data_IF_279569686392
#
_entry.id   IF_279569686392
#
_cell.length_a   1.000
_cell.length_b   1.000
_cell.length_c   1.000
_cell.angle_alpha   90.00
_cell.angle_beta   90.00
_cell.angle_gamma   90.00
#
_symmetry.space_group_name_H-M   'P 1'
#
loop_
_entity.id
_entity.type
_entity.pdbx_description
1 polymer ?
#
# COMPACT_ATOMS: atom_id res chain seq x y z
N UNK A 1 34.72 29.63 2.40
CA UNK A 1 33.44 29.23 3.15
C UNK A 1 32.39 29.83 2.80
N UNK A 2 31.15 28.87 2.46
CA UNK A 2 29.82 29.46 2.00
C UNK A 2 28.99 28.32 2.22
N UNK A 3 27.98 28.39 2.61
CA UNK A 3 26.70 28.11 2.90
C UNK A 3 26.21 27.04 1.98
N UNK A 4 25.86 25.89 1.90
CA UNK A 4 25.15 25.55 0.73
C UNK A 4 23.28 25.02 1.28
N UNK A 5 22.43 25.86 1.18
CA UNK A 5 21.04 25.69 1.39
C UNK A 5 20.89 24.90 0.25
N UNK A 6 20.64 23.63 0.12
CA UNK A 6 19.53 23.11 -1.00
C UNK A 6 18.42 22.31 -0.44
N UNK A 7 16.96 23.48 -0.97
CA UNK A 7 16.08 23.26 -0.36
C UNK A 7 15.55 22.05 -1.71
N UNK A 8 14.62 21.02 -1.13
CA UNK A 8 13.95 20.25 -1.94
C UNK A 8 13.01 20.54 -2.47
N UNK A 9 13.15 20.11 -3.92
CA UNK A 9 11.53 19.89 -4.66
C UNK A 9 10.93 18.75 -5.38
N UNK A 10 10.93 17.65 -5.11
CA UNK A 10 10.99 16.67 -5.76
C UNK A 10 10.15 15.80 -5.46
N UNK A 11 8.07 16.33 -5.14
CA UNK A 11 6.75 15.59 -4.85
C UNK A 11 6.59 15.06 -6.06
N UNK A 12 6.64 13.69 -6.18
CA UNK A 12 6.31 12.77 -7.22
C UNK A 12 4.78 12.95 -7.54
N UNK A 13 3.83 13.80 -8.20
CA UNK A 13 2.62 13.89 -7.82
C UNK A 13 1.88 12.97 -9.01
N UNK A 14 1.47 11.80 -8.52
CA UNK A 14 -0.06 10.89 -8.92
C UNK A 14 -0.70 11.47 -9.63
N UNK A 15 -0.94 11.63 -11.44
CA UNK A 15 -1.52 12.39 -12.28
C UNK A 15 -3.03 11.29 -12.14
N UNK A 16 -3.93 11.80 -11.63
CA UNK A 16 -5.77 11.23 -11.97
C UNK A 16 -6.12 11.55 -12.89
N UNK A 17 -6.56 11.35 -13.91
CA UNK A 17 -7.53 11.71 -15.24
C UNK A 17 -9.03 10.70 -14.77
N UNK A 18 -9.89 11.71 -14.63
CA UNK A 18 -11.05 11.17 -14.40
C UNK A 18 -12.11 11.89 -16.02
N UNK A 19 -12.22 11.29 -16.90
CA UNK A 19 -13.02 12.17 -18.19
C UNK A 19 -14.43 11.35 -17.47
N UNK A 20 -15.39 12.44 -16.83
CA UNK A 20 -17.16 12.24 -17.19
C UNK A 20 -17.62 13.72 -17.43
N UNK A 21 -17.66 13.57 -19.27
CA UNK A 21 -18.52 14.85 -19.39
C UNK A 21 -19.60 14.55 -19.83
N UNK A 22 -20.39 14.78 -18.58
CA UNK A 22 -22.15 15.15 -18.86
C UNK A 22 -22.73 16.13 -19.90
N UNK A 23 -22.93 16.17 -20.34
CA UNK A 23 -23.95 17.30 -21.56
C UNK A 23 -25.41 17.48 -20.47
N UNK A 24 -25.54 18.71 -20.16
CA UNK A 24 -26.69 19.39 -19.77
C UNK A 24 -27.91 19.08 -20.71
N UNK A 25 -28.57 19.36 -19.93
CA UNK A 25 -30.19 20.00 -20.48
C UNK A 25 -31.35 20.49 -18.94
N UNK A 26 -30.99 22.11 -19.49
CA UNK A 26 -31.76 22.90 -18.55
C UNK A 26 -33.41 22.67 -18.81
N UNK A 27 -34.33 22.79 -17.84
CA UNK A 27 -35.02 23.05 -17.91
C UNK A 27 -35.98 23.97 -16.45
N UNK A 28 -35.67 24.92 -16.66
CA UNK A 28 -36.36 25.95 -15.37
C UNK A 28 -38.38 25.74 -15.11
N UNK A 29 -38.29 25.49 -13.96
CA UNK A 29 -39.39 25.37 -13.42
C UNK A 29 -39.41 25.45 -11.97
N UNK A 30 -39.76 26.65 -11.19
CA UNK A 30 -39.91 26.76 -9.30
C UNK A 30 -40.84 26.13 -8.65
N UNK A 31 -40.31 25.29 -7.65
CA UNK A 31 -41.43 25.70 -6.27
C UNK A 31 -41.72 24.03 -5.37
N UNK A 32 -41.28 24.36 -4.59
CA UNK A 32 -41.73 24.10 -3.06
C UNK A 32 -42.17 22.60 -2.64
N UNK A 33 -41.13 21.74 -1.55
CA UNK A 33 -41.78 20.89 -0.72
C UNK A 33 -41.86 19.42 -1.09
N UNK A 34 -40.63 18.69 -0.92
CA UNK A 34 -40.65 17.93 0.29
C UNK A 34 -39.15 17.08 -0.10
N UNK A 35 -38.55 16.97 0.72
CA UNK A 35 -37.03 16.25 0.64
C UNK A 35 -36.81 15.96 1.86
N UNK A 36 -37.13 14.88 2.79
CA UNK A 36 -36.24 13.98 4.07
C UNK A 36 -36.74 12.82 3.52
N UNK A 37 -37.68 12.33 2.75
CA UNK A 37 -37.64 10.71 2.79
C UNK A 37 -37.17 9.88 2.02
N UNK A 38 -35.79 11.03 0.93
CA UNK A 38 -34.74 9.81 -0.62
C UNK A 38 -33.78 9.53 0.13
N UNK A 39 -33.45 9.87 1.35
CA UNK A 39 -31.85 9.14 1.92
C UNK A 39 -32.54 8.18 2.49
N UNK A 40 -33.42 8.11 3.49
CA UNK A 40 -33.67 7.08 4.45
C UNK A 40 -34.53 5.68 3.88
N UNK A 41 -35.01 6.20 2.94
CA UNK A 41 -35.72 4.83 1.88
C UNK A 41 -34.64 4.20 0.66
N UNK A 42 -33.18 4.91 0.74
CA UNK A 42 -32.67 4.43 -0.35
C UNK A 42 -31.60 3.55 1.14
N UNK A 43 -31.31 4.12 2.29
CA UNK A 43 -30.24 3.31 2.87
C UNK A 43 -31.36 1.68 3.68
N UNK A 44 -32.95 1.99 3.57
CA UNK A 44 -33.56 0.89 3.92
C UNK A 44 -33.09 0.22 2.68
N UNK A 45 -33.63 0.17 1.91
CA UNK A 45 -33.24 -0.62 0.51
C UNK A 45 -32.04 -1.23 0.45
N UNK A 46 -30.88 -0.50 1.08
CA UNK A 46 -29.28 -1.52 0.77
C UNK A 46 -29.28 -2.35 1.85
N UNK A 47 -30.09 -1.97 3.02
CA UNK A 47 -30.08 -2.84 4.18
C UNK A 47 -30.45 -3.99 3.62
N UNK A 48 -31.82 -4.22 3.48
CA UNK A 48 -32.37 -5.47 3.10
C UNK A 48 -31.96 -5.91 1.24
N UNK A 49 -31.01 -5.57 1.09
CA UNK A 49 -30.12 -6.03 -0.23
C UNK A 49 -29.30 -6.88 0.16
N UNK A 50 -28.28 -6.29 1.80
CA UNK A 50 -27.00 -6.96 2.13
C UNK A 50 -27.73 -8.62 3.09
N UNK A 51 -29.06 -8.00 3.87
CA UNK A 51 -29.81 -9.18 4.30
C UNK A 51 -29.88 -10.12 3.32
N UNK A 52 -30.45 -9.86 2.41
CA UNK A 52 -30.83 -10.76 1.11
C UNK A 52 -29.82 -11.37 0.43
N UNK A 53 -28.32 -10.88 0.56
CA UNK A 53 -27.12 -11.45 0.15
C UNK A 53 -26.48 -12.08 1.12
N UNK A 54 -26.41 -12.17 2.64
CA UNK A 54 -26.26 -13.02 3.39
C UNK A 54 -27.57 -13.89 3.36
N UNK A 55 -28.33 -14.21 3.29
CA UNK A 55 -29.36 -15.27 2.85
C UNK A 55 -28.44 -16.08 1.72
N UNK A 56 -28.39 -15.44 1.06
CA UNK A 56 -27.77 -16.25 -0.43
C UNK A 56 -26.35 -16.98 -0.30
N UNK A 57 -25.57 -16.19 1.04
CA UNK A 57 -25.02 -17.75 1.35
C UNK A 57 -25.30 -19.13 1.60
N UNK A 58 -26.59 -18.70 2.24
CA UNK A 58 -26.64 -20.49 2.57
C UNK A 58 -27.20 -21.34 1.50
N UNK A 59 -26.79 -20.73 0.34
CA UNK A 59 -27.10 -21.31 -0.86
C UNK A 59 -26.33 -22.66 -1.29
N UNK A 60 -26.76 -23.66 -1.45
CA UNK A 60 -25.85 -24.87 -2.11
C UNK A 60 -25.13 -24.91 -2.67
N UNK A 61 -25.88 -23.68 -3.73
CA UNK A 61 -24.91 -23.69 -5.27
C UNK A 61 -24.23 -22.84 -4.94
N UNK A 62 -22.39 -22.88 -5.57
CA UNK A 62 -21.39 -21.96 -5.41
C UNK A 62 -21.32 -20.78 -5.64
N UNK A 63 -21.93 -20.65 -7.37
CA UNK A 63 -22.44 -19.21 -8.22
C UNK A 63 -22.69 -18.59 -7.18
N UNK A 64 -24.12 -18.70 -6.32
CA UNK A 64 -25.20 -18.09 -5.92
C UNK A 64 -24.61 -17.81 -5.37
N UNK A 65 -23.73 -18.19 -3.83
CA UNK A 65 -22.74 -17.85 -3.02
C UNK A 65 -21.58 -16.73 -3.33
N UNK A 66 -21.03 -16.75 -5.08
CA UNK A 66 -20.30 -16.00 -5.29
C UNK A 66 -20.72 -14.72 -5.94
N UNK A 67 -22.12 -14.97 -6.19
CA UNK A 67 -23.11 -13.36 -6.44
C UNK A 67 -23.03 -12.57 -5.25
N UNK A 68 -23.21 -13.38 -4.12
CA UNK A 68 -23.91 -12.78 -3.04
C UNK A 68 -22.18 -12.06 -2.59
N UNK A 69 -21.70 -13.00 -2.23
CA UNK A 69 -20.40 -12.19 -1.61
C UNK A 69 -19.80 -10.99 -2.41
N UNK A 70 -19.73 -11.11 -3.95
CA UNK A 70 -19.40 -9.93 -4.53
C UNK A 70 -20.61 -8.74 -4.50
N UNK A 71 -21.61 -8.73 -4.29
CA UNK A 71 -22.32 -8.11 -3.25
C UNK A 71 -22.24 -7.59 -2.26
N UNK A 72 -21.92 -8.21 -1.24
CA UNK A 72 -21.61 -7.80 -0.04
C UNK A 72 -20.45 -6.48 -0.66
N UNK A 73 -19.34 -7.16 -1.29
CA UNK A 73 -18.08 -6.59 -1.46
C UNK A 73 -18.49 -4.87 -2.21
N UNK A 74 -19.32 -4.55 -2.94
CA UNK A 74 -19.82 -3.79 -3.46
C UNK A 74 -20.24 -2.64 -2.43
N UNK A 75 -21.09 -3.51 -1.44
CA UNK A 75 -22.11 -2.47 -0.32
C UNK A 75 -20.44 -1.94 0.66
N UNK A 76 -19.73 -2.96 1.18
CA UNK A 76 -18.93 -2.27 1.83
C UNK A 76 -17.95 -1.34 1.06
N UNK A 77 -17.47 -1.51 0.00
CA UNK A 77 -17.02 -0.56 -0.84
C UNK A 77 -17.87 0.97 -0.79
N UNK A 78 -19.24 0.56 -1.13
CA UNK A 78 -20.29 1.94 -0.86
C UNK A 78 -20.23 2.40 0.07
N UNK A 79 -20.47 1.90 1.13
CA UNK A 79 -20.62 2.44 2.45
C UNK A 79 -19.85 1.66 3.94
N UNK A 80 -19.55 2.26 4.67
CA UNK A 80 -19.09 1.53 6.30
C UNK A 80 -20.32 1.24 6.64
N UNK A 81 -20.37 -0.08 6.74
CA UNK A 81 -21.81 -0.93 6.75
C UNK A 81 -22.13 -1.27 8.68
N UNK A 82 -21.80 -0.40 9.23
CA UNK A 82 -21.74 -0.42 10.87
C UNK A 82 -22.76 -0.99 11.42
N UNK A 83 -23.88 -0.21 11.07
CA UNK A 83 -24.71 -1.08 11.82
C UNK A 83 -25.28 -2.52 11.47
N UNK A 84 -24.90 -2.60 10.02
CA UNK A 84 -25.16 -4.37 9.26
C UNK A 84 -24.32 -5.50 10.25
N UNK A 85 -23.01 -4.52 10.34
CA UNK A 85 -21.96 -5.56 11.27
C UNK A 85 -22.42 -5.79 12.10
N UNK A 86 -22.58 -4.60 12.68
CA UNK A 86 -22.81 -4.97 14.39
C UNK A 86 -23.89 -6.10 14.54
N UNK A 87 -25.25 -5.91 14.00
CA UNK A 87 -26.40 -7.16 13.94
C UNK A 87 -25.39 -8.64 13.15
N UNK A 88 -24.94 -8.04 11.98
CA UNK A 88 -24.72 -9.81 11.62
C UNK A 88 -23.39 -10.08 11.56
N UNK A 89 -22.71 -10.02 12.40
CA UNK A 89 -20.76 -10.25 12.66
C UNK A 89 -20.77 -11.41 12.62
N UNK A 90 -21.02 -12.38 13.49
CA UNK A 90 -20.89 -13.89 14.00
C UNK A 90 -21.48 -14.35 12.24
N UNK A 91 -22.66 -14.04 12.14
CA UNK A 91 -23.61 -15.04 10.63
C UNK A 91 -22.20 -14.55 9.39
N UNK A 92 -22.08 -13.06 9.18
CA UNK A 92 -20.96 -13.68 8.02
C UNK A 92 -20.09 -13.53 8.06
N UNK A 93 -18.92 -13.80 9.30
CA UNK A 93 -17.94 -14.41 9.61
C UNK A 93 -18.04 -16.06 9.11
N UNK A 94 -18.79 -16.36 9.62
CA UNK A 94 -18.78 -18.12 9.70
C UNK A 94 -19.36 -18.30 8.25
N UNK A 95 -20.00 -17.44 7.71
CA UNK A 95 -19.64 -17.85 6.46
C UNK A 95 -19.16 -17.99 5.46
N UNK A 96 -18.12 -16.79 5.47
CA UNK A 96 -17.02 -16.26 4.72
C UNK A 96 -16.25 -17.92 4.86
N UNK A 97 -15.85 -17.94 6.64
CA UNK A 97 -14.77 -19.32 6.87
C UNK A 97 -15.43 -20.46 6.46
N UNK A 98 -16.65 -20.38 6.18
CA UNK A 98 -17.22 -21.86 5.25
C UNK A 98 -16.83 -21.80 4.04
N UNK A 99 -16.87 -20.84 3.49
CA UNK A 99 -16.74 -20.72 1.58
C UNK A 99 -14.77 -20.58 1.68
N UNK A 100 -14.46 -20.33 2.98
CA UNK A 100 -12.42 -20.33 2.91
C UNK A 100 -11.87 -21.92 3.26
N UNK A 101 -13.18 -22.90 3.23
CA UNK A 101 -13.05 -23.97 3.68
C UNK A 101 -12.99 -24.88 2.88
N UNK A 102 -14.78 -24.19 1.75
CA UNK A 102 -15.44 -25.66 0.96
C UNK A 102 -15.24 -24.73 -0.58
N UNK A 103 -15.03 -23.70 -0.39
CA UNK A 103 -15.55 -22.68 -1.53
C UNK A 103 -14.48 -23.32 -3.38
N UNK A 104 -14.90 -22.56 -4.34
CA UNK A 104 -14.13 -22.51 -5.10
C UNK A 104 -13.42 -21.59 -5.26
N UNK A 105 -11.85 -21.52 -6.16
CA UNK A 105 -10.98 -20.86 -5.82
C UNK A 105 -11.41 -19.23 -5.89
N UNK A 106 -12.45 -18.99 -6.57
CA UNK A 106 -13.32 -17.69 -6.78
C UNK A 106 -14.11 -17.04 -5.67
N UNK A 107 -15.07 -18.36 -5.06
CA UNK A 107 -15.73 -17.87 -4.25
C UNK A 107 -14.75 -18.04 -2.82
N UNK A 108 -13.78 -18.63 -2.63
CA UNK A 108 -12.54 -18.54 -1.51
C UNK A 108 -11.82 -17.39 -1.95
N UNK A 109 -11.72 -16.52 -2.75
CA UNK A 109 -11.00 -15.06 -3.03
C UNK A 109 -11.88 -13.85 -2.75
N UNK A 110 -12.86 -14.42 -3.06
CA UNK A 110 -14.06 -13.02 -2.74
C UNK A 110 -14.53 -13.28 -1.37
N UNK A 111 -14.83 -14.64 -0.64
CA UNK A 111 -14.77 -14.94 0.70
C UNK A 111 -13.61 -13.90 1.42
N UNK A 112 -12.53 -14.50 1.16
CA UNK A 112 -11.12 -13.60 1.93
C UNK A 112 -11.34 -12.44 1.96
N UNK A 113 -12.11 -11.51 0.79
CA UNK A 113 -11.66 -10.56 0.80
C UNK A 113 -12.71 -9.51 1.29
N UNK A 114 -13.92 -9.89 1.67
CA UNK A 114 -14.98 -9.72 2.76
C UNK A 114 -14.36 -10.09 3.90
N UNK A 115 -13.74 -11.19 4.56
CA UNK A 115 -13.29 -11.20 6.03
C UNK A 115 -12.53 -9.78 6.16
N UNK A 116 -11.62 -9.43 5.17
CA UNK A 116 -10.58 -8.21 5.45
C UNK A 116 -11.39 -7.04 5.55
N UNK A 117 -12.14 -6.67 4.54
CA UNK A 117 -13.16 -5.90 4.67
C UNK A 117 -14.22 -5.52 6.09
N UNK A 118 -14.54 -6.91 6.12
CA UNK A 118 -15.30 -6.92 7.77
C UNK A 118 -14.71 -6.12 9.01
N UNK A 119 -13.17 -6.69 8.88
CA UNK A 119 -11.97 -6.56 9.27
C UNK A 119 -11.71 -4.97 9.88
N UNK A 120 -11.84 -4.34 8.55
CA UNK A 120 -11.09 -2.96 8.38
C UNK A 120 -12.38 -2.15 9.14
N UNK A 121 -13.90 -2.63 8.62
CA UNK A 121 -15.02 -1.69 9.27
C UNK A 121 -15.38 -2.00 10.64
N UNK A 122 -14.81 -3.17 11.16
CA UNK A 122 -14.71 -3.35 12.80
C UNK A 122 -14.26 -2.39 13.18
N UNK A 123 -13.13 -2.26 13.28
CA UNK A 123 -11.67 -1.78 13.61
C UNK A 123 -11.23 -2.56 14.72
N UNK A 124 -10.01 -1.88 14.87
CA UNK A 124 -9.19 -2.54 16.66
C UNK A 124 -10.28 -2.98 17.84
N UNK A 125 -10.39 -4.04 18.16
CA UNK A 125 -10.78 -4.17 19.64
C UNK A 125 -11.37 -6.40 19.04
N UNK A 126 -12.03 -6.72 20.09
CA UNK A 126 -12.24 -7.98 20.61
C UNK A 126 -12.83 -8.74 19.22
N UNK A 127 -13.74 -8.59 18.57
CA UNK A 127 -14.32 -8.47 17.31
C UNK A 127 -13.17 -8.86 16.24
N UNK A 128 -11.84 -7.90 16.04
CA UNK A 128 -11.27 -8.25 14.92
C UNK A 128 -10.27 -9.22 15.77
N UNK A 129 -9.75 -9.24 17.22
CA UNK A 129 -9.17 -10.25 17.50
C UNK A 129 -9.55 -11.82 17.04
N UNK A 130 -11.05 -11.89 17.50
CA UNK A 130 -11.90 -13.29 17.08
C UNK A 130 -11.87 -13.18 15.47
N UNK A 131 -12.05 -12.49 14.41
CA UNK A 131 -12.07 -12.50 12.94
C UNK A 131 -10.39 -12.97 13.19
N UNK A 132 -9.41 -12.79 13.42
CA UNK A 132 -7.96 -12.99 12.90
C UNK A 132 -7.54 -14.65 13.47
N UNK A 133 -8.08 -14.63 14.60
CA UNK A 133 -7.94 -16.36 15.69
C UNK A 133 -8.68 -17.05 14.49
N UNK A 134 -10.36 -17.28 14.30
CA UNK A 134 -11.09 -18.05 13.57
C UNK A 134 -10.95 -18.25 12.06
N UNK A 135 -9.67 -17.13 11.43
CA UNK A 135 -9.38 -16.88 10.22
C UNK A 135 -8.24 -18.02 10.35
N UNK A 136 -7.16 -18.17 10.59
CA UNK A 136 -5.90 -18.76 11.01
C UNK A 136 -6.46 -20.21 10.55
N UNK A 137 -6.90 -20.52 11.02
CA UNK A 137 -7.49 -22.39 10.26
C UNK A 137 -7.81 -22.43 8.83
N UNK A 138 -8.74 -21.73 8.20
CA UNK A 138 -9.38 -21.76 7.41
C UNK A 138 -8.76 -21.44 6.60
N UNK A 139 -7.64 -20.23 6.26
CA UNK A 139 -6.52 -19.37 5.57
C UNK A 139 -5.82 -20.67 4.73
N UNK A 140 -5.36 -21.32 6.74
CA UNK A 140 -4.34 -22.31 6.30
C UNK A 140 -4.36 -23.53 5.30
N UNK A 141 -5.41 -23.87 5.68
CA UNK A 141 -6.36 -25.13 4.82
C UNK A 141 -6.49 -24.67 3.19
N UNK A 142 -7.09 -22.87 3.48
CA UNK A 142 -7.22 -22.96 2.07
C UNK A 142 -5.75 -22.60 0.89
N UNK A 143 -5.01 -22.13 1.26
CA UNK A 143 -3.29 -22.32 0.56
C UNK A 143 -2.93 -23.89 0.23
N UNK A 144 -3.52 -24.51 1.31
CA UNK A 144 -3.18 -26.01 0.83
C UNK A 144 -4.27 -26.68 -0.46
N UNK A 145 -5.60 -25.80 -0.63
CA UNK A 145 -6.56 -26.73 -1.54
C UNK A 145 -6.34 -25.90 -2.49
N UNK A 146 -5.05 -26.54 -3.37
CA UNK A 146 -5.12 -26.56 -4.70
C UNK A 146 -4.02 -24.92 -5.16
N UNK A 147 -3.43 -24.97 -6.38
CA UNK A 147 -2.25 -23.36 -6.46
C UNK A 147 -2.47 -22.62 -7.67
N UNK A 148 -3.47 -21.94 -7.89
CA UNK A 148 -4.46 -20.72 -8.30
C UNK A 148 -3.24 -19.45 -7.57
N UNK A 149 -2.56 -18.95 -8.31
CA UNK A 149 -1.95 -17.43 -8.14
C UNK A 149 -2.91 -16.44 -7.84
N UNK A 150 -3.91 -16.21 -8.17
CA UNK A 150 -4.67 -15.22 -7.17
C UNK A 150 -5.66 -15.67 -6.59
N UNK A 151 -5.83 -16.67 -6.23
CA UNK A 151 -6.87 -16.91 -5.00
C UNK A 151 -5.86 -17.18 -4.06
N UNK A 152 -4.21 -17.46 -3.96
CA UNK A 152 -3.12 -17.72 -2.82
C UNK A 152 -3.24 -15.85 -2.99
N UNK A 153 -3.16 -14.99 -3.78
CA UNK A 153 -2.57 -13.91 -3.32
C UNK A 153 -3.72 -13.25 -2.91
N UNK A 154 -5.46 -13.44 -2.75
CA UNK A 154 -6.50 -13.04 -1.67
C UNK A 154 -6.36 -13.33 -0.62
N UNK A 155 -5.64 -14.53 -0.52
CA UNK A 155 -5.81 -15.06 0.68
C UNK A 155 -4.37 -14.50 1.41
N UNK A 156 -3.41 -14.22 1.21
CA UNK A 156 -2.54 -12.88 1.50
C UNK A 156 -2.51 -12.11 1.82
N UNK A 157 -3.89 -11.38 1.14
CA UNK A 157 -4.07 -9.84 1.41
C UNK A 157 -4.91 -9.97 2.57
N UNK A 158 -5.61 -11.09 2.60
CA UNK A 158 -6.71 -11.41 3.65
C UNK A 158 -6.34 -11.41 5.11
N UNK A 159 -4.59 -12.43 4.89
CA UNK A 159 -4.38 -13.06 6.44
C UNK A 159 -3.66 -11.08 6.80
N UNK A 160 -3.18 -10.47 5.68
CA UNK A 160 -2.26 -9.15 6.22
C UNK A 160 -3.35 -8.22 6.46
N UNK A 161 -4.18 -7.99 6.37
CA UNK A 161 -5.87 -6.85 6.44
C UNK A 161 -5.64 -7.49 8.04
N UNK A 162 -6.35 -8.70 8.06
CA UNK A 162 -6.82 -9.09 9.39
C UNK A 162 -5.75 -9.17 10.75
N UNK A 163 -4.38 -9.53 10.33
CA UNK A 163 -3.44 -8.94 11.11
C UNK A 163 -3.24 -7.93 11.90
N UNK A 164 -3.17 -7.15 10.32
CA UNK A 164 -3.41 -5.04 10.73
C UNK A 164 -4.18 -5.02 11.59
N UNK A 165 -5.55 -5.30 11.30
CA UNK A 165 -6.40 -4.75 12.29
C UNK A 165 -6.49 -5.15 13.93
N UNK A 166 -6.26 -6.58 13.84
CA UNK A 166 -6.22 -7.65 15.19
C UNK A 166 -5.53 -7.71 15.59
N UNK A 167 -4.36 -8.05 15.12
CA UNK A 167 -2.85 -8.67 15.70
C UNK A 167 -2.02 -7.43 16.87
N UNK A 168 -2.96 -7.90 18.22
CA UNK A 168 -2.32 -6.59 19.09
C UNK A 168 -1.27 -7.30 19.35
N UNK A 169 -0.78 -8.24 19.99
CA UNK A 169 0.16 -9.12 20.47
C UNK A 169 1.58 -9.21 19.63
N UNK A 170 2.89 -9.51 19.08
CA UNK A 170 3.54 -9.39 18.41
C UNK A 170 3.60 -10.92 18.52
N UNK A 171 3.26 -11.69 19.13
CA UNK A 171 3.11 -13.06 18.73
C UNK A 171 2.49 -13.39 17.75
N UNK A 172 0.93 -12.86 17.88
CA UNK A 172 0.11 -13.38 16.45
C UNK A 172 0.60 -12.58 15.69
N UNK A 173 0.79 -11.46 15.44
CA UNK A 173 1.53 -11.11 14.19
C UNK A 173 3.02 -11.89 13.47
N UNK A 174 4.01 -12.09 14.33
CA UNK A 174 4.65 -13.25 14.09
C UNK A 174 4.42 -14.95 13.17
N UNK A 175 3.44 -15.26 14.06
CA UNK A 175 2.87 -16.41 13.92
C UNK A 175 2.24 -16.60 12.52
N UNK A 176 0.92 -14.64 12.00
CA UNK A 176 0.56 -15.30 10.58
C UNK A 176 2.03 -14.53 9.63
N UNK A 177 3.13 -13.83 9.66
CA UNK A 177 4.48 -13.65 9.22
C UNK A 177 4.65 -15.19 8.60
N UNK A 178 4.82 -16.04 9.60
CA UNK A 178 5.41 -17.31 9.91
C UNK A 178 4.50 -18.45 8.30
N UNK A 179 3.20 -18.35 8.71
CA UNK A 179 2.45 -18.74 7.94
C UNK A 179 2.25 -18.20 6.11
N UNK A 180 2.83 -17.02 5.68
CA UNK A 180 3.28 -16.37 4.64
C UNK A 180 4.72 -17.15 3.96
N UNK A 181 5.67 -16.84 5.20
CA UNK A 181 6.47 -17.12 4.88
C UNK A 181 6.74 -18.67 4.56
N UNK A 182 5.85 -19.53 5.16
CA UNK A 182 6.72 -20.94 4.93
C UNK A 182 6.01 -21.31 3.10
N UNK A 183 4.84 -20.61 2.56
CA UNK A 183 4.47 -20.57 1.01
C UNK A 183 6.09 -20.69 -0.08
N UNK A 184 6.84 -19.51 0.58
CA UNK A 184 8.18 -19.45 -0.63
C UNK A 184 9.16 -19.98 0.20
N UNK A 185 9.85 -20.36 1.63
CA UNK A 185 10.26 -20.95 2.60
C UNK A 185 9.66 -21.84 3.61
N UNK A 186 9.27 -23.28 2.44
CA UNK A 186 8.28 -23.85 3.31
C UNK A 186 9.49 -24.91 3.92
N UNK A 187 9.61 -24.70 5.62
CA UNK A 187 10.32 -25.80 6.37
C UNK A 187 10.46 -27.22 6.03
N UNK A 188 11.98 -27.08 5.64
CA UNK A 188 12.47 -28.93 4.79
C UNK A 188 11.93 -29.99 5.50
N UNK A 189 10.88 -30.81 5.73
CA UNK A 189 10.07 -31.43 6.37
C UNK A 189 10.73 -33.05 5.11
N UNK A 190 11.25 -33.70 5.24
CA UNK A 190 11.50 -35.20 4.70
C UNK A 190 10.58 -35.54 3.78
N UNK A 191 10.52 -35.18 2.89
CA UNK A 191 9.57 -35.82 1.19
C UNK A 191 8.38 -35.00 0.86
N UNK A 192 9.05 -33.55 0.84
CA UNK A 192 7.93 -33.09 -0.23
C UNK A 192 8.67 -32.12 -1.36
N UNK A 193 7.85 -32.66 -2.68
CA UNK A 193 8.71 -31.88 -4.04
C UNK A 193 8.04 -30.87 -3.56
N UNK A 194 8.62 -29.65 -3.56
CA UNK A 194 8.89 -27.81 -3.49
C UNK A 194 8.70 -27.10 -4.70
N UNK A 195 7.06 -27.30 -5.06
CA UNK A 195 6.48 -26.65 -5.87
C UNK A 195 7.20 -25.20 -6.01
N UNK A 196 7.96 -24.72 -7.07
CA UNK A 196 8.34 -23.44 -7.34
C UNK A 196 7.04 -22.57 -6.84
N UNK A 197 7.17 -21.47 -6.45
CA UNK A 197 5.94 -20.59 -6.14
C UNK A 197 6.21 -20.03 -7.21
N UNK A 198 5.08 -19.51 -7.86
CA UNK A 198 5.33 -18.46 -9.35
C UNK A 198 5.52 -16.92 -8.72
N UNK A 199 6.05 -16.28 -10.04
CA UNK A 199 6.20 -14.75 -9.67
C UNK A 199 5.46 -14.05 -8.87
N UNK A 200 3.66 -14.04 -9.44
CA UNK A 200 3.01 -13.42 -8.39
C UNK A 200 2.52 -14.09 -7.35
N UNK A 201 2.47 -15.31 -6.73
CA UNK A 201 2.60 -16.02 -5.55
C UNK A 201 4.03 -15.16 -4.62
N UNK A 202 5.28 -15.36 -5.14
CA UNK A 202 6.43 -14.36 -4.36
C UNK A 202 5.75 -13.31 -3.95
N UNK A 203 5.58 -12.26 -5.14
CA UNK A 203 5.15 -10.91 -5.20
C UNK A 203 4.14 -10.94 -4.30
N UNK A 204 3.26 -11.43 -3.92
CA UNK A 204 2.18 -11.61 -2.66
C UNK A 204 2.47 -11.31 -1.29
N UNK A 205 3.37 -12.72 -1.44
CA UNK A 205 3.68 -13.03 0.25
C UNK A 205 4.71 -11.79 0.56
N UNK A 206 5.34 -11.21 -0.64
CA UNK A 206 6.24 -10.51 -0.07
C UNK A 206 5.96 -8.74 0.52
N UNK A 207 4.55 -8.82 -0.77
CA UNK A 207 4.20 -7.48 -0.44
C UNK A 207 3.36 -7.37 1.02
N UNK A 208 2.44 -8.72 1.04
CA UNK A 208 2.09 -9.11 2.56
C UNK A 208 2.06 -9.02 3.29
N UNK A 209 3.97 -9.30 3.81
CA UNK A 209 4.53 -10.04 4.77
C UNK A 209 5.27 -8.39 5.02
N UNK A 210 5.91 -7.75 4.34
CA UNK A 210 6.38 -6.19 4.25
C UNK A 210 5.32 -5.16 4.80
N UNK A 211 3.96 -5.46 4.19
CA UNK A 211 2.50 -4.73 5.20
C UNK A 211 2.89 -5.06 6.64
N UNK A 212 2.50 -6.30 6.80
CA UNK A 212 2.41 -7.21 8.42
C UNK A 212 3.60 -5.91 9.14
N UNK A 213 5.11 -6.09 8.62
CA UNK A 213 6.09 -6.15 9.43
C UNK A 213 6.02 -4.62 9.68
N UNK A 214 5.60 -3.43 9.15
CA UNK A 214 5.59 -1.93 9.38
C UNK A 214 4.59 -1.89 10.71
N UNK A 215 3.72 -2.98 11.15
CA UNK A 215 3.08 -2.91 12.27
C UNK A 215 4.15 -3.57 13.87
N UNK A 216 5.19 -3.77 13.19
CA UNK A 216 5.73 -4.30 14.58
C UNK A 216 6.59 -3.73 14.81
N UNK A 217 6.93 -3.69 15.78
CA UNK A 217 7.70 -2.91 17.03
C UNK A 217 9.11 -3.08 16.85
N UNK A 218 10.48 -2.26 17.01
CA UNK A 218 11.41 -2.64 16.30
C UNK A 218 12.38 -3.81 16.72
N UNK A 219 11.76 -4.48 17.97
CA UNK A 219 12.58 -5.57 19.04
C UNK A 219 11.75 -7.05 18.93
N UNK A 220 10.90 -6.87 18.31
CA UNK A 220 9.98 -8.14 18.08
C UNK A 220 10.33 -9.42 17.41
N UNK A 221 10.92 -9.38 16.49
CA UNK A 221 11.13 -10.75 15.70
C UNK A 221 13.08 -11.12 15.82
N UNK A 222 13.33 -12.12 16.04
CA UNK A 222 14.61 -12.79 16.31
C UNK A 222 16.00 -12.38 15.33
N UNK A 223 16.73 -12.09 15.73
CA UNK A 223 18.17 -11.76 14.98
C UNK A 223 18.65 -12.95 13.65
N UNK A 224 18.23 -14.06 13.81
CA UNK A 224 18.30 -15.17 12.62
C UNK A 224 17.26 -15.15 11.76
N UNK A 225 16.12 -14.85 12.10
CA UNK A 225 14.99 -14.39 11.18
C UNK A 225 14.96 -13.55 10.14
N UNK A 226 15.37 -12.51 10.90
CA UNK A 226 16.12 -11.04 10.14
C UNK A 226 17.31 -11.65 9.05
N UNK A 227 17.99 -12.11 9.23
CA UNK A 227 19.26 -12.40 8.81
C UNK A 227 18.87 -13.01 7.42
N UNK A 228 17.94 -13.98 7.81
CA UNK A 228 17.39 -15.36 7.12
C UNK A 228 16.71 -14.44 5.11
N UNK A 229 16.05 -13.65 6.19
CA UNK A 229 14.88 -12.77 5.84
C UNK A 229 15.42 -11.97 4.80
N UNK A 230 16.66 -11.02 5.10
CA UNK A 230 17.40 -10.11 4.22
C UNK A 230 17.69 -10.75 3.04
N UNK A 231 18.68 -12.17 3.48
CA UNK A 231 18.97 -12.64 2.51
C UNK A 231 18.38 -13.18 1.67
N UNK A 232 16.95 -13.76 2.02
CA UNK A 232 16.48 -14.69 0.86
C UNK A 232 15.82 -13.10 -0.20
N UNK A 233 15.83 -11.63 0.09
CA UNK A 233 14.98 -10.69 -0.11
C UNK A 233 15.94 -10.00 -0.92
N UNK A 234 17.06 -9.94 -0.71
CA UNK A 234 18.22 -9.59 -1.60
C UNK A 234 18.06 -11.22 -3.14
N UNK A 235 18.63 -12.30 -2.74
CA UNK A 235 18.16 -13.28 -3.93
C UNK A 235 17.00 -12.91 -4.67
N UNK A 236 16.18 -12.06 -4.46
CA UNK A 236 14.77 -12.06 -5.07
C UNK A 236 15.16 -10.72 -6.23
N UNK A 237 16.43 -9.75 -5.88
CA UNK A 237 16.56 -8.44 -6.47
C UNK A 237 17.57 -9.23 -7.50
N UNK A 238 17.70 -10.27 -7.56
CA UNK A 238 18.39 -10.59 -8.77
C UNK A 238 17.13 -11.18 -9.96
N UNK A 239 16.46 -11.77 -9.17
CA UNK A 239 14.96 -12.16 -10.26
C UNK A 239 14.51 -11.24 -11.65
N UNK A 240 14.56 -12.47 -12.73
CA UNK A 240 13.76 -11.76 -13.88
C UNK A 240 12.52 -11.08 -14.20
N UNK A 241 11.65 -11.67 -12.66
CA UNK A 241 10.37 -11.01 -12.66
C UNK A 241 10.45 -9.60 -12.12
N UNK A 242 9.94 -8.30 -12.63
CA UNK A 242 10.25 -6.75 -12.13
C UNK A 242 8.91 -6.91 -10.56
N UNK A 243 7.84 -7.49 -11.04
CA UNK A 243 7.31 -7.02 -9.82
C UNK A 243 7.23 -7.60 -8.19
N UNK A 244 8.24 -9.15 -8.62
CA UNK A 244 9.02 -9.49 -7.29
C UNK A 244 10.29 -8.92 -7.09
N UNK A 245 11.18 -8.48 -7.65
CA UNK A 245 11.99 -7.27 -7.54
C UNK A 245 11.83 -6.03 -6.78
N UNK A 246 10.78 -5.07 -7.31
CA UNK A 246 10.15 -4.49 -6.92
C UNK A 246 9.32 -4.77 -5.39
N UNK A 247 9.06 -5.40 -5.15
CA UNK A 247 8.07 -5.94 -3.42
C UNK A 247 9.52 -6.52 -2.88
N UNK A 248 10.77 -7.09 -3.31
CA UNK A 248 11.42 -7.11 -2.35
C UNK A 248 12.57 -5.94 -1.91
N UNK A 249 12.24 -5.03 -3.16
CA UNK A 249 12.76 -3.72 -2.44
C UNK A 249 12.29 -3.04 -1.39
N UNK A 250 10.97 -2.93 -1.63
CA UNK A 250 9.96 -2.22 -1.08
C UNK A 250 10.47 -2.78 0.73
N UNK A 251 10.33 -4.29 0.51
CA UNK A 251 10.38 -4.90 1.87
C UNK A 251 11.63 -4.88 2.68
N UNK A 252 12.89 -5.17 2.00
CA UNK A 252 14.02 -4.19 2.21
C UNK A 252 13.85 -3.15 2.81
N UNK A 253 13.53 -1.40 2.36
CA UNK A 253 13.17 -0.75 2.88
C UNK A 253 12.92 -0.43 4.42
N UNK A 254 12.00 -1.16 4.58
CA UNK A 254 11.24 -1.32 6.01
C UNK A 254 12.19 -2.07 6.66
N UNK A 255 13.22 -2.93 6.70
CA UNK A 255 13.87 -3.38 7.71
C UNK A 255 15.02 -2.80 7.88
N UNK A 256 15.15 -1.88 6.85
CA UNK A 256 15.89 -0.69 6.47
C UNK A 256 15.56 0.53 7.98
N UNK A 257 14.95 0.80 7.38
CA UNK A 257 14.09 1.62 8.05
C UNK A 257 13.59 1.28 9.84
N UNK A 258 13.39 0.07 10.02
CA UNK A 258 12.93 -0.47 11.28
C UNK A 258 14.81 -0.50 11.72
N UNK A 259 15.46 -0.18 11.33
CA UNK A 259 17.29 -0.03 11.98
C UNK A 259 17.78 -1.36 12.29
N UNK A 260 16.90 -2.48 11.63
CA UNK A 260 17.16 -3.81 12.40
C UNK A 260 18.70 -4.23 11.88
N UNK A 261 19.27 -3.60 10.80
CA UNK A 261 20.71 -4.09 10.32
C UNK A 261 21.68 -3.53 11.42
N UNK A 262 21.83 -2.10 11.59
CA UNK A 262 22.52 -1.25 12.51
C UNK A 262 22.69 -1.50 14.27
N UNK A 263 21.44 -2.65 14.72
CA UNK A 263 20.87 -3.31 15.88
C UNK A 263 22.20 -4.14 15.79
N UNK A 264 21.67 -5.38 15.01
CA UNK A 264 22.68 -6.81 15.04
C UNK A 264 24.17 -6.26 14.91
N UNK A 265 24.92 -5.80 14.55
CA UNK A 265 26.26 -5.07 14.06
C UNK A 265 26.36 -4.44 16.02
N UNK A 266 25.83 -3.85 16.68
CA UNK A 266 25.80 -3.09 18.01
C UNK A 266 25.31 -4.23 19.09
N UNK A 267 24.93 -4.98 18.99
CA UNK A 267 24.11 -6.27 19.70
C UNK A 267 25.45 -7.25 20.38
N UNK A 268 25.94 -7.51 19.01
CA UNK A 268 27.25 -8.55 18.89
C UNK A 268 28.18 -7.72 20.17
N UNK A 269 28.31 -6.60 20.20
CA UNK A 269 29.37 -6.07 21.46
C UNK A 269 29.23 -5.66 22.32
N UNK A 270 27.41 -5.80 22.89
CA UNK A 270 26.88 -5.64 24.12
C UNK A 270 27.32 -6.77 24.96
N UNK A 271 27.23 -7.70 24.90
CA UNK A 271 27.11 -9.10 25.35
C UNK A 271 29.19 -9.65 25.70
N UNK A 272 29.29 -8.54 25.81
CA UNK A 272 30.97 -8.87 26.68
C UNK A 272 30.97 -8.97 28.24
N UNK A 273 30.51 -9.92 29.15
CA UNK A 273 30.85 -10.07 30.15
C UNK A 273 31.30 -12.27 29.98
N UNK A 274 32.80 -11.85 29.91
CA UNK A 274 33.69 -13.26 30.26
C UNK A 274 33.29 -14.56 29.15
N UNK A 275 34.62 -14.72 28.40
CA UNK A 275 35.68 -15.65 28.06
C UNK A 275 36.08 -15.47 26.68
N UNK A 276 37.41 -15.48 26.87
CA UNK A 276 38.51 -15.60 25.96
C UNK A 276 38.14 -15.89 24.38
N UNK A 277 37.39 -16.68 23.97
CA UNK A 277 36.98 -17.49 22.91
C UNK A 277 35.92 -16.80 21.79
N UNK A 278 35.24 -15.70 22.12
CA UNK A 278 33.66 -15.32 21.56
C UNK A 278 34.22 -13.92 20.64
N UNK A 279 35.31 -13.57 20.82
CA UNK A 279 35.52 -12.67 20.08
C UNK A 279 36.04 -12.72 18.59
N UNK A 280 35.91 -13.78 17.82
CA UNK A 280 36.20 -13.99 15.83
C UNK A 280 34.56 -13.98 15.76
N UNK A 281 33.64 -14.79 16.43
CA UNK A 281 32.02 -14.69 16.31
C UNK A 281 31.17 -13.76 15.51
N UNK A 282 31.69 -12.86 16.69
CA UNK A 282 30.62 -11.72 16.71
C UNK A 282 31.05 -10.20 15.46
N UNK A 283 32.49 -10.77 15.22
CA UNK A 283 33.17 -9.74 14.12
C UNK A 283 32.98 -10.44 12.55
N UNK A 284 33.01 -11.91 12.90
CA UNK A 284 32.26 -12.47 11.87
C UNK A 284 31.08 -12.17 11.03
N UNK A 285 30.05 -12.27 12.04
CA UNK A 285 28.90 -11.60 11.74
C UNK A 285 28.59 -10.09 11.52
N UNK A 286 29.49 -9.10 11.76
CA UNK A 286 29.32 -7.71 11.58
C UNK A 286 30.11 -7.89 10.35
N UNK A 287 30.55 -8.43 9.62
CA UNK A 287 31.06 -8.31 8.69
C UNK A 287 30.35 -8.95 7.23
N UNK A 288 30.01 -9.96 7.97
CA UNK A 288 28.80 -10.91 7.08
C UNK A 288 27.58 -9.96 6.89
N UNK A 289 26.89 -9.12 7.77
CA UNK A 289 25.89 -7.97 7.79
C UNK A 289 26.53 -6.44 6.58
N UNK A 290 27.67 -6.38 6.78
CA UNK A 290 28.14 -5.24 6.16
C UNK A 290 28.35 -5.68 4.69
N UNK A 291 28.92 -7.07 4.40
CA UNK A 291 29.03 -7.48 3.09
C UNK A 291 28.05 -7.92 2.58
N UNK A 292 26.56 -7.91 2.80
CA UNK A 292 25.19 -8.06 2.53
C UNK A 292 24.78 -6.82 2.51
N UNK A 293 24.61 -5.87 3.17
CA UNK A 293 24.23 -4.17 2.90
C UNK A 293 24.93 -3.92 1.66
N UNK A 294 26.49 -4.21 1.56
CA UNK A 294 26.98 -3.64 0.61
C UNK A 294 26.43 -4.23 -1.47
N UNK A 295 26.28 -5.61 -0.80
CA UNK A 295 25.73 -6.36 -2.07
C UNK A 295 23.80 -6.39 -2.47
N UNK A 296 23.28 -5.75 -1.47
CA UNK A 296 22.00 -5.16 -1.30
C UNK A 296 21.83 -3.11 -2.39
N UNK A 297 22.97 -2.69 -1.82
CA UNK A 297 23.57 -1.55 -2.42
C UNK A 297 23.56 -1.57 -3.76
N UNK A 298 24.90 -2.58 -4.33
CA UNK A 298 25.11 -2.88 -5.28
C UNK A 298 23.71 -3.15 -6.57
N UNK A 299 22.96 -4.31 -5.77
CA UNK A 299 21.99 -4.64 -6.68
C UNK A 299 20.66 -3.72 -7.08
N UNK A 300 21.38 -2.98 -6.31
CA UNK A 300 19.83 -1.36 -5.75
C UNK A 300 20.30 -0.26 -7.02
N UNK A 301 21.73 -0.29 -6.59
CA UNK A 301 21.93 1.03 -7.83
C UNK A 301 22.17 0.10 -9.58
N UNK A 302 22.00 -1.02 -9.20
CA UNK A 302 22.25 -1.61 -10.87
C UNK A 302 20.32 -1.65 -11.76
N UNK A 303 19.74 -2.03 -10.24
CA UNK A 303 18.08 -1.71 -10.99
C UNK A 303 17.91 -0.65 -11.18
N UNK A 304 18.18 0.73 -10.48
CA UNK A 304 18.06 2.27 -10.79
C UNK A 304 18.12 2.54 -12.27
N UNK A 305 19.60 2.09 -12.74
CA UNK A 305 19.93 2.52 -14.13
C UNK A 305 19.17 1.63 -15.42
N UNK A 306 18.73 0.18 -14.75
CA UNK A 306 18.57 -0.92 -15.69
C UNK A 306 18.41 -0.43 -17.29
N UNK A 307 18.75 -0.62 -18.13
CA UNK A 307 18.31 -0.12 -19.58
C UNK A 307 16.84 -0.70 -19.79
N UNK A 308 16.22 -0.57 -20.76
CA UNK A 308 15.31 -0.93 -21.19
C UNK A 308 15.27 -1.85 -22.52
N UNK A 309 15.41 -3.12 -21.86
CA UNK A 309 15.35 -4.35 -22.75
C UNK A 309 14.43 -4.17 -23.84
N UNK A 310 14.13 -5.11 -24.87
CA UNK A 310 13.88 -4.86 -26.02
C UNK A 310 12.38 -6.14 -25.70
N UNK A 311 10.71 -5.58 -25.30
CA UNK A 311 9.94 -6.25 -25.40
C UNK A 311 9.09 -5.98 -23.60
N UNK A 312 9.95 -5.05 -23.08
CA UNK A 312 9.58 -4.28 -21.42
C UNK A 312 8.11 -3.31 -21.69
N UNK A 313 7.73 -3.70 -21.04
CA UNK A 313 6.20 -2.56 -20.50
C UNK A 313 7.07 -1.00 -19.88
N UNK A 314 7.49 0.12 -21.21
CA UNK A 314 7.93 1.13 -20.58
C UNK A 314 7.15 1.49 -18.87
N UNK A 315 5.95 1.69 -18.37
CA UNK A 315 5.23 2.35 -17.35
C UNK A 315 6.13 1.40 -16.14
N UNK A 316 6.08 0.06 -16.66
CA UNK A 316 6.81 -0.52 -15.13
C UNK A 316 8.16 -0.54 -14.83
N UNK A 317 8.88 -0.35 -15.94
CA UNK A 317 10.64 -0.20 -16.42
C UNK A 317 11.08 1.23 -15.23
N UNK A 318 9.38 2.10 -15.28
CA UNK A 318 9.76 3.50 -15.06
C UNK A 318 9.32 3.56 -13.49
N UNK A 319 8.30 2.70 -13.14
CA UNK A 319 8.15 2.65 -11.68
C UNK A 319 9.10 2.01 -10.92
N UNK A 320 9.82 1.10 -11.53
CA UNK A 320 11.10 0.12 -10.84
C UNK A 320 12.23 1.26 -10.77
N UNK A 321 12.55 2.31 -11.85
CA UNK A 321 14.07 2.92 -12.04
C UNK A 321 13.49 4.05 -10.83
N UNK A 322 12.59 4.66 -10.69
CA UNK A 322 11.72 5.57 -9.29
C UNK A 322 12.16 4.97 -8.44
N UNK A 323 11.76 3.70 -8.06
CA UNK A 323 11.56 3.02 -6.60
C UNK A 323 12.85 3.07 -6.17
N UNK A 324 13.67 2.51 -6.98
CA UNK A 324 15.46 2.03 -6.43
C UNK A 324 15.81 3.42 -7.08
N UNK A 325 15.61 4.11 -7.32
CA UNK A 325 16.17 5.49 -6.69
C UNK A 325 16.10 6.17 -5.39
N UNK A 326 14.51 6.08 -5.31
CA UNK A 326 14.14 6.37 -4.06
C UNK A 326 15.43 5.73 -2.94
N UNK A 327 14.93 4.13 -3.20
CA UNK A 327 15.27 3.33 -2.44
C UNK A 327 17.43 3.42 -2.04
N UNK A 328 17.89 3.89 -3.01
CA UNK A 328 19.24 4.25 -2.96
C UNK A 328 19.51 5.45 -2.49
N UNK A 329 18.78 6.69 -2.76
CA UNK A 329 18.91 7.70 -1.79
C UNK A 329 18.95 7.38 -0.22
N UNK A 330 17.76 6.65 0.12
CA UNK A 330 17.52 6.10 1.52
C UNK A 330 18.57 5.60 1.97
N UNK A 331 19.09 4.38 1.54
CA UNK A 331 20.15 3.55 2.03
C UNK A 331 21.82 4.23 2.34
N UNK A 332 21.76 5.25 1.00
CA UNK A 332 22.94 6.09 1.19
C UNK A 332 23.25 7.58 2.45
N UNK A 333 21.76 8.17 2.14
CA UNK A 333 21.65 9.90 2.52
C UNK A 333 20.55 9.62 3.69
N UNK A 334 20.11 8.48 4.11
CA UNK A 334 18.73 8.33 4.92
C UNK A 334 17.46 9.22 4.80
N UNK A 335 17.39 9.83 3.35
CA UNK A 335 16.23 10.68 3.11
C UNK A 335 15.40 9.78 2.43
N UNK A 336 13.95 9.56 3.14
CA UNK A 336 12.83 9.01 2.82
C UNK A 336 12.28 9.49 2.05
N UNK A 337 11.30 9.25 0.84
CA UNK A 337 10.69 10.06 -0.35
C UNK A 337 9.52 10.10 0.65
N UNK A 338 8.90 11.85 0.36
CA UNK A 338 7.83 12.71 1.00
C UNK A 338 6.99 12.90 -0.15
N UNK A 339 5.88 11.64 -0.19
CA UNK A 339 4.88 11.45 -1.20
C UNK A 339 3.62 12.09 -0.56
N UNK A 340 2.70 13.04 -1.54
CA UNK A 340 1.61 13.77 -1.29
C UNK A 340 0.59 13.31 -2.58
N UNK A 341 -0.46 13.26 -2.03
CA UNK A 341 -1.67 12.35 -2.22
C UNK A 341 -3.10 13.27 -2.24
N UNK A 342 -3.84 13.36 -2.91
CA UNK A 342 -5.13 13.86 -2.36
C UNK A 342 -6.28 12.99 -2.22
N UNK A 343 -6.90 12.87 -1.17
CA UNK A 343 -8.41 12.08 -1.04
C UNK A 343 -9.21 13.06 -0.53
N UNK A 344 -10.54 12.99 -1.34
CA UNK A 344 -11.52 13.73 -0.75
C UNK A 344 -11.25 15.03 -0.88
N UNK A 345 -10.09 15.46 -1.34
CA UNK A 345 -10.21 17.01 -1.70
C UNK A 345 -8.53 17.51 -0.45
N UNK A 346 -8.36 16.62 0.72
CA UNK A 346 -7.65 16.84 1.47
C UNK A 346 -5.82 16.06 0.86
N UNK A 347 -4.62 16.81 0.89
CA UNK A 347 -3.58 15.87 0.86
C UNK A 347 -3.24 15.27 1.96
N UNK A 348 -2.81 13.93 1.90
CA UNK A 348 -2.43 13.31 2.66
C UNK A 348 -0.76 12.95 2.05
N UNK A 349 0.49 13.42 3.20
CA UNK A 349 1.59 12.88 2.82
C UNK A 349 1.83 12.04 4.01
N UNK A 350 2.69 11.24 3.19
CA UNK A 350 4.00 10.36 3.77
C UNK A 350 5.23 10.54 3.82
N UNK A 351 5.72 10.77 5.25
CA UNK A 351 7.05 10.92 5.23
C UNK A 351 7.35 9.55 5.84
N UNK A 352 6.97 8.20 5.72
CA UNK A 352 8.40 7.05 5.96
C UNK A 352 8.00 5.86 4.91
N UNK A 353 8.82 4.81 4.66
CA UNK A 353 8.70 4.09 4.14
C UNK A 353 7.64 2.82 4.65
N UNK A 354 7.21 2.45 5.76
CA UNK A 354 6.55 1.97 6.55
C UNK A 354 4.96 2.69 6.10
N UNK A 355 4.50 3.90 6.23
CA UNK A 355 3.47 4.84 6.16
C UNK A 355 2.75 4.16 4.62
N UNK A 356 4.26 4.81 3.41
CA UNK A 356 3.76 4.45 2.02
C UNK A 356 3.68 2.96 1.65
N UNK A 357 3.92 1.81 2.25
CA UNK A 357 3.58 0.66 2.11
C UNK A 357 2.01 0.31 2.96
N UNK A 358 2.04 0.82 3.98
CA UNK A 358 0.75 0.78 4.51
C UNK A 358 -0.24 1.52 3.55
N UNK A 359 -0.01 2.16 2.67
CA UNK A 359 -1.25 2.88 2.39
C UNK A 359 -1.06 2.56 0.70
N UNK A 360 -0.11 1.76 0.26
CA UNK A 360 -0.19 1.30 -1.48
C UNK A 360 -0.94 0.10 -0.94
N UNK A 361 -0.76 -1.19 -0.11
CA UNK A 361 -1.31 -2.10 0.44
C UNK A 361 -2.84 -1.87 0.76
N UNK A 362 -3.32 -0.85 1.41
CA UNK A 362 -4.46 -0.48 1.47
C UNK A 362 -5.01 -0.16 0.65
N UNK A 363 -4.91 0.79 -0.46
CA UNK A 363 -5.20 1.18 -1.61
C UNK A 363 -5.43 0.36 -2.82
N UNK A 364 -4.73 -0.55 -2.89
CA UNK A 364 -4.79 -1.81 -3.76
C UNK A 364 -6.05 -2.82 -3.13
N UNK A 365 -5.90 -3.35 -1.86
CA UNK A 365 -6.91 -4.28 -0.84
C UNK A 365 -8.45 -3.10 -1.34
N UNK A 366 -8.36 -2.12 -0.72
CA UNK A 366 -9.81 -1.66 -0.97
C UNK A 366 -10.60 -1.38 -2.58
N UNK A 367 -9.28 -0.83 -2.90
CA UNK A 367 -9.75 -0.41 -4.79
C UNK A 367 -10.58 0.77 -5.02
N UNK A 368 -11.66 0.49 -5.43
CA UNK A 368 -12.44 1.34 -5.34
C UNK A 368 -13.34 2.11 -3.84
N UNK A 369 -12.89 1.56 -3.15
CA UNK A 369 -13.54 1.68 -2.27
C UNK A 369 -13.05 2.59 -1.21
N UNK A 370 -11.48 2.55 -1.30
CA UNK A 370 -10.15 3.59 -0.73
C UNK A 370 -10.42 4.88 -0.15
N UNK A 371 -11.15 5.79 -1.29
CA UNK A 371 -11.43 7.20 -0.68
C UNK A 371 -12.53 7.21 0.22
N UNK A 372 -13.73 6.48 0.23
CA UNK A 372 -14.71 6.65 1.47
C UNK A 372 -14.26 6.28 2.70
N UNK A 373 -13.23 5.05 2.57
CA UNK A 373 -12.98 4.30 3.66
C UNK A 373 -12.10 5.54 4.50
N UNK A 374 -10.96 6.46 3.67
CA UNK A 374 -10.04 7.33 4.46
C UNK A 374 -10.75 8.33 4.66
N UNK A 375 -12.44 8.27 4.39
CA UNK A 375 -13.10 9.68 4.83
C UNK A 375 -13.70 9.59 5.88
N UNK A 376 -14.33 8.11 6.09
CA UNK A 376 -15.13 7.97 7.26
C UNK A 376 -14.59 6.93 8.32
N UNK A 377 -13.72 5.66 8.27
CA UNK A 377 -13.28 5.06 9.04
C UNK A 377 -12.13 5.80 9.55
N UNK A 378 -12.31 5.83 10.98
CA UNK A 378 -11.79 6.16 12.24
C UNK A 378 -10.42 5.71 12.29
N UNK A 379 -10.04 4.29 12.10
CA UNK A 379 -9.23 3.76 12.38
C UNK A 379 -8.41 4.23 10.99
N UNK A 380 -8.59 3.97 9.77
CA UNK A 380 -7.44 4.50 8.84
C UNK A 380 -7.02 5.82 9.30
N UNK A 381 -8.39 6.73 9.41
CA UNK A 381 -7.87 8.13 9.70
C UNK A 381 -6.63 8.29 10.89
N UNK A 382 -7.16 7.53 11.74
CA UNK A 382 -5.83 7.07 12.88
C UNK A 382 -4.24 6.69 12.48
N UNK A 383 -4.57 5.76 11.59
CA UNK A 383 -3.46 5.12 11.07
C UNK A 383 -2.13 6.08 10.75
N UNK A 384 -3.21 6.87 9.52
CA UNK A 384 -2.31 7.83 8.42
C UNK A 384 -2.07 9.36 8.99
N UNK A 385 -2.51 9.24 10.30
CA UNK A 385 -3.26 11.02 11.20
C UNK A 385 -3.42 11.97 10.11
N UNK A 386 -4.57 11.31 9.73
CA UNK A 386 -5.75 12.16 8.34
C UNK A 386 -6.54 12.43 9.03
N UNK A 387 -6.82 13.90 8.84
CA UNK A 387 -7.97 14.42 9.19
C UNK A 387 -8.88 15.05 8.01
N UNK A 388 -10.16 14.15 7.66
CA UNK A 388 -10.68 14.59 6.33
C UNK A 388 -11.75 15.66 6.40
N UNK A 389 -11.85 16.67 5.06
CA UNK A 389 -12.75 17.61 5.76
C UNK A 389 -14.45 17.15 6.08
N UNK A 390 -14.56 16.93 6.63
CA UNK A 390 -15.93 16.61 7.48
C UNK A 390 -17.23 17.89 6.24
N UNK A 391 -17.48 17.45 5.45
CA UNK A 391 -18.56 18.55 5.13
C UNK A 391 -19.78 18.34 5.96
N UNK A 392 -19.27 19.58 7.04
CA UNK A 392 -20.67 19.63 7.78
C UNK A 392 -21.89 19.81 7.01
N UNK A 393 -23.02 18.95 7.19
CA UNK A 393 -24.39 18.96 6.07
C UNK A 393 -24.97 20.73 6.46
N UNK A 394 -24.35 21.30 6.25
CA UNK A 394 -24.13 22.82 6.29
C UNK A 394 -23.23 24.23 5.93
N UNK A 395 -22.12 23.89 5.23
CA UNK A 395 -21.21 25.09 5.23
C UNK A 395 -21.12 24.68 3.65
N UNK A 396 -21.35 25.92 3.38
CA UNK A 396 -21.71 26.51 1.88
C UNK A 396 -20.93 25.56 0.83
N UNK A 397 -21.55 25.59 -0.25
CA UNK A 397 -21.23 25.47 -1.65
C UNK A 397 -20.39 26.58 -1.73
N UNK A 398 -19.00 26.63 -2.36
CA UNK A 398 -18.24 27.43 -2.92
C UNK A 398 -18.89 28.04 -4.38
N UNK A 399 -19.72 28.66 -4.36
CA UNK A 399 -20.56 28.89 -5.71
C UNK A 399 -19.47 29.16 -6.64
N UNK A 400 -20.38 28.08 -7.81
CA UNK A 400 -19.65 27.84 -9.44
C UNK A 400 -19.17 28.58 -9.94
N UNK A 401 -19.60 30.42 -9.56
CA UNK A 401 -19.02 31.69 -9.29
C UNK A 401 -17.57 31.60 -9.41
N UNK A 402 -17.42 30.95 -7.88
CA UNK A 402 -15.76 31.12 -7.57
C UNK A 402 -14.94 30.24 -7.91
N UNK A 403 -15.46 29.54 -8.82
CA UNK A 403 -14.28 28.35 -8.93
C UNK A 403 -14.51 28.70 -10.41
N UNK A 404 -15.42 29.48 -11.17
CA UNK A 404 -15.32 29.93 -12.34
C UNK A 404 -14.29 31.60 -12.31
N UNK A 405 -14.49 31.92 -11.49
CA UNK A 405 -13.44 33.08 -11.01
C UNK A 405 -12.21 32.98 -11.22
N UNK A 406 -11.29 31.94 -10.07
CA UNK A 406 -10.54 31.56 -9.72
C UNK A 406 -9.86 30.20 -10.82
N UNK A 407 -10.59 29.30 -11.33
CA UNK A 407 -10.25 28.31 -12.58
C UNK A 407 -9.83 28.31 -13.76
N UNK A 408 -10.97 29.68 -13.96
CA UNK A 408 -11.17 29.97 -15.71
C UNK A 408 -9.76 30.17 -16.55
N UNK A 409 -9.44 29.98 -17.47
CA UNK A 409 -8.13 30.39 -18.88
C UNK A 409 -7.78 31.99 -18.49
N UNK A 410 -9.44 32.64 -18.32
CA UNK A 410 -8.85 34.19 -18.00
C UNK A 410 -9.03 34.63 -16.83
N UNK A 411 -8.73 33.78 -15.44
CA UNK A 411 -8.91 34.13 -14.53
C UNK A 411 -7.26 34.95 -13.94
N UNK A 412 -7.33 36.35 -12.84
CA UNK A 412 -6.72 36.75 -12.82
C UNK A 412 -5.38 36.37 -12.22
N UNK A 413 -5.39 34.66 -11.48
CA UNK A 413 -4.45 34.10 -10.94
C UNK A 413 -3.98 33.61 -12.09
N UNK A 414 -4.82 33.06 -13.21
CA UNK A 414 -3.87 32.59 -14.24
C UNK A 414 -2.75 33.39 -15.47
N UNK A 415 -3.85 34.74 -15.31
CA UNK A 415 -3.00 36.05 -16.18
C UNK A 415 -1.30 35.92 -15.77
N UNK A 416 -1.68 36.10 -14.11
CA UNK A 416 -0.52 36.53 -13.56
C UNK A 416 0.60 35.54 -13.63
N UNK A 417 0.19 34.33 -13.43
CA UNK A 417 1.05 32.84 -14.14
C UNK A 417 1.48 33.11 -15.19
N UNK A 418 0.94 33.40 -15.95
CA UNK A 418 1.36 33.53 -17.37
C UNK A 418 2.04 34.75 -17.77
N UNK A 419 1.84 35.38 -17.19
CA UNK A 419 2.88 36.60 -17.26
C UNK A 419 4.36 36.57 -16.68
N UNK A 420 3.82 35.58 -15.40
CA UNK A 420 5.41 35.30 -14.77
C UNK A 420 6.01 34.72 -15.80
N UNK A 421 5.41 33.30 -16.24
CA UNK A 421 6.52 32.34 -16.94
C UNK A 421 6.56 33.04 -18.09
N UNK A 422 6.04 33.91 -19.12
CA UNK A 422 6.85 35.05 -20.14
C UNK A 422 7.90 35.70 -19.46
N UNK A 423 7.73 36.11 -18.20
CA UNK A 423 8.88 36.79 -17.76
C UNK A 423 9.97 35.89 -18.03
N UNK A 424 10.08 34.61 -17.08
CA UNK A 424 11.05 33.77 -17.27
C UNK A 424 11.59 33.52 -18.60
N UNK A 425 10.57 33.11 -19.61
CA UNK A 425 11.10 32.76 -20.80
C UNK A 425 12.00 34.02 -21.65
N UNK A 426 11.62 35.16 -21.22
CA UNK A 426 12.76 35.93 -21.96
C UNK A 426 13.58 36.34 -21.67
N UNK A 427 13.83 36.26 -20.04
CA UNK A 427 14.65 36.30 -19.11
C UNK A 427 16.07 34.48 -19.94
N UNK A 428 15.03 33.57 -20.25
CA UNK A 428 16.10 32.48 -20.28
C UNK A 428 16.37 32.46 -22.03
N UNK A 429 15.59 33.57 -22.77
CA UNK A 429 16.28 33.75 -24.23
C UNK A 429 17.58 34.69 -24.13
N UNK A 430 17.39 35.96 -23.35
CA UNK A 430 18.51 37.12 -23.21
C UNK A 430 20.07 35.94 -22.59
N UNK A 431 20.06 35.12 -21.96
CA UNK A 431 20.77 34.07 -21.11
C UNK A 431 21.30 33.38 -22.68
N UNK A 432 20.51 32.78 -23.33
CA UNK A 432 20.88 32.11 -24.60
C UNK A 432 21.74 32.97 -25.66
N UNK A 433 21.16 34.67 -25.70
CA UNK A 433 22.21 35.69 -26.72
C UNK A 433 22.93 36.08 -25.83
N UNK A 434 23.08 36.33 -24.70
CA UNK A 434 24.55 36.63 -24.19
C UNK A 434 25.39 35.21 -24.30
N UNK A 435 25.42 34.05 -24.74
CA UNK A 435 26.37 33.55 -25.02
C UNK A 435 26.61 33.39 -26.29
N UNK A 436 26.01 33.83 -27.35
CA UNK A 436 27.00 33.87 -28.46
C UNK A 436 27.30 35.05 -28.73
N UNK A 437 27.27 35.93 -28.09
CA UNK A 437 27.96 37.44 -27.59
C UNK A 437 29.51 37.73 -27.70
N UNK A 438 29.98 36.86 -26.75
CA UNK A 438 31.19 36.83 -26.20
C UNK A 438 32.44 36.13 -26.92
N UNK A 439 32.03 35.77 -28.19
CA UNK A 439 33.05 35.17 -29.03
C UNK A 439 33.47 35.89 -30.37
N UNK A 440 33.06 37.04 -30.18
CA UNK A 440 33.79 37.59 -31.55
C UNK A 440 34.59 39.14 -31.35
N UNK A 441 35.66 38.96 -31.82
CA UNK A 441 36.99 40.13 -30.99
C UNK A 441 37.41 40.07 -30.26
N UNK A 442 38.75 39.37 -30.63
CA UNK A 442 40.29 38.92 -30.43
C UNK A 442 40.84 38.25 -31.02
N UNK A 443 41.02 38.72 -32.40
CA UNK A 443 42.20 38.29 -33.17
C UNK A 443 42.25 39.15 -34.49
N UNK A 444 42.98 40.44 -34.38
CA UNK A 444 44.48 40.73 -35.17
C UNK A 444 44.58 42.16 -34.69
N UNK A 445 46.35 42.41 -34.28
CA UNK A 445 46.89 42.85 -34.26
C UNK A 445 48.19 43.43 -33.38
#
# INVERSE_FOLDING_TARGET
MGKRKTQRKNATMLDSDDDNSSVSSSSTMRSDRMSVSGTEEVELNKDSLLDEAVDNLYEKRGSTREKALASIIEAFNSNLQHEFVEKKFATLLHRCLNSLKKGSSKEISLASHTVGLLALTIGPGDKAREILEESITPVSQAFKSGYESSKIASLLECLAIITFVGGIEPEETEKSMQIMWQLVHPKLGSNVITVKASAVVITAVVSAWSFILTTMDRWSLSPKLWLESITYLSSLLDKDDRSVRIAAGEALEVIFEMGSLEKFATEAEGSNNGSVSEGNKSKEGLLHIQGLRAKILNQVRDLSVEAGGKGSAKKDLNYQRSLFKDVLEFLQDGYCPETSMKIGGESLQTSTWSQLIQLNFLRRFLGGGFTKHMQENEFLQDVFGFTPKRNLVGGEHVSNNLKRMYKSPNSVINKARTQHLNKQRMLSEGKKIGHFAVNVGDEDS
#
